data_IF_470635511621
#
_entry.id   IF_470635511621
#
_cell.length_a   1.000
_cell.length_b   1.000
_cell.length_c   1.000
_cell.angle_alpha   90.00
_cell.angle_beta   90.00
_cell.angle_gamma   90.00
#
_symmetry.space_group_name_H-M   'P 1'
#
loop_
_entity.id
_entity.type
_entity.pdbx_description
1 polymer ?
#
# COMPACT_ATOMS: atom_id res chain seq x y z
N UNK A 1 -32.92 0.53 36.61
CA UNK A 1 -31.92 1.07 36.18
C UNK A 1 -30.79 0.95 36.06
N UNK A 2 -30.05 0.53 36.99
CA UNK A 2 -28.50 0.20 37.05
C UNK A 2 -28.03 -1.13 35.79
N UNK A 3 -28.72 -1.70 34.85
CA UNK A 3 -28.72 -2.58 34.09
C UNK A 3 -28.32 -2.10 32.62
N UNK A 4 -29.28 -0.87 32.67
CA UNK A 4 -28.96 -0.02 31.36
C UNK A 4 -27.30 0.66 31.27
N UNK A 5 -27.01 1.05 32.42
CA UNK A 5 -25.77 1.74 31.97
C UNK A 5 -25.02 0.92 32.52
N UNK A 6 -24.37 -0.13 32.81
CA UNK A 6 -23.75 -1.44 33.20
C UNK A 6 -23.60 -2.18 31.48
N UNK A 7 -24.47 -1.80 30.81
CA UNK A 7 -24.04 -2.22 28.88
C UNK A 7 -23.75 -1.19 28.34
N UNK A 8 -23.95 0.10 28.75
CA UNK A 8 -23.36 1.17 27.81
C UNK A 8 -22.02 1.30 27.77
N UNK A 9 -21.54 1.35 29.71
CA UNK A 9 -19.95 1.15 29.66
C UNK A 9 -19.47 0.45 29.34
N UNK A 10 -20.05 -1.15 29.11
CA UNK A 10 -19.27 -2.42 28.36
C UNK A 10 -19.31 -1.94 26.45
N UNK A 11 -20.24 -1.75 25.96
CA UNK A 11 -20.00 -1.63 24.45
C UNK A 11 -18.70 -0.08 24.37
N UNK A 12 -18.72 1.01 25.12
CA UNK A 12 -17.66 2.10 24.93
C UNK A 12 -16.51 1.05 25.33
N UNK A 13 -16.28 0.64 26.06
CA UNK A 13 -15.00 -0.32 25.97
C UNK A 13 -14.72 -1.28 25.05
N UNK A 14 -15.53 -2.72 24.30
CA UNK A 14 -15.70 -2.69 23.13
C UNK A 14 -15.14 -1.45 21.81
N UNK A 15 -15.70 -0.48 21.58
CA UNK A 15 -15.43 0.48 20.69
C UNK A 15 -13.93 1.33 20.88
N UNK A 16 -13.62 1.27 22.07
CA UNK A 16 -12.23 1.35 22.33
C UNK A 16 -10.82 0.35 22.25
N UNK A 17 -11.10 -0.84 22.48
CA UNK A 17 -10.41 -1.71 22.01
C UNK A 17 -10.23 -2.36 21.23
N UNK A 18 -11.53 -2.09 19.87
CA UNK A 18 -11.57 -2.36 18.51
C UNK A 18 -10.70 -1.38 18.02
N UNK A 19 -11.22 0.06 18.48
CA UNK A 19 -10.58 1.00 17.70
C UNK A 19 -8.72 0.81 17.71
N UNK A 20 -8.18 0.31 18.77
CA UNK A 20 -6.99 0.21 19.19
C UNK A 20 -6.06 -0.45 18.37
N UNK A 21 -6.87 -1.94 18.53
CA UNK A 21 -6.26 -3.22 17.45
C UNK A 21 -6.50 -2.69 15.90
N UNK A 22 -7.84 -1.76 15.40
CA UNK A 22 -7.55 -1.54 13.99
C UNK A 22 -6.27 -0.37 13.42
N UNK A 23 -6.19 0.77 14.85
CA UNK A 23 -4.87 1.48 14.37
C UNK A 23 -3.19 1.02 14.45
N UNK A 24 -3.24 -0.03 15.27
CA UNK A 24 -2.25 -1.11 15.21
C UNK A 24 -1.57 -1.90 14.13
N UNK A 25 -2.89 -2.62 13.58
CA UNK A 25 -2.74 -2.87 12.54
C UNK A 25 -2.25 -2.01 10.68
N UNK A 26 -2.78 -0.93 11.03
CA UNK A 26 -2.33 0.07 9.91
C UNK A 26 -1.42 0.62 10.14
N UNK A 27 -0.55 0.76 11.19
CA UNK A 27 0.79 1.60 11.51
C UNK A 27 1.77 0.50 11.09
N UNK A 28 1.29 -0.99 11.62
CA UNK A 28 2.34 -2.45 11.21
C UNK A 28 2.24 -2.21 9.69
N UNK A 29 1.28 -2.17 8.85
CA UNK A 29 1.50 -2.47 7.57
C UNK A 29 1.96 -0.98 6.62
N UNK A 30 2.20 0.17 7.29
CA UNK A 30 2.85 1.45 6.88
C UNK A 30 4.26 1.09 7.05
N UNK A 31 4.61 0.90 7.91
CA UNK A 31 5.77 0.04 8.64
C UNK A 31 6.48 -0.58 7.89
N UNK A 32 5.70 -1.72 7.60
CA UNK A 32 6.37 -2.59 6.60
C UNK A 32 6.52 -1.96 5.21
N UNK A 33 5.39 -1.30 5.10
CA UNK A 33 5.65 -0.71 3.39
C UNK A 33 6.72 0.07 2.74
N UNK A 34 6.98 0.81 4.01
CA UNK A 34 8.39 1.67 3.98
C UNK A 34 9.10 1.12 4.28
N UNK A 35 9.58 0.46 5.86
CA UNK A 35 10.63 -0.52 5.50
C UNK A 35 10.91 -1.71 4.68
N UNK A 36 10.54 -2.35 3.90
CA UNK A 36 10.38 -4.23 3.24
C UNK A 36 11.63 -3.22 2.47
N UNK A 37 11.32 -2.51 1.27
CA UNK A 37 12.36 -2.06 0.37
C UNK A 37 13.62 -1.76 0.77
N UNK A 38 13.47 -1.06 2.03
CA UNK A 38 15.00 -0.87 2.54
C UNK A 38 15.59 -1.82 3.53
N UNK A 39 15.18 -3.00 4.18
CA UNK A 39 15.62 -4.13 4.79
C UNK A 39 16.53 -4.61 3.13
N UNK A 40 15.60 -4.96 1.74
CA UNK A 40 15.84 -5.55 1.33
C UNK A 40 17.33 -5.13 0.50
N UNK A 41 17.23 -3.55 0.40
CA UNK A 41 18.20 -3.07 0.08
C UNK A 41 19.51 -2.80 0.74
N UNK A 42 19.65 -2.37 1.90
CA UNK A 42 20.51 -3.00 2.85
C UNK A 42 21.46 -3.98 2.58
N UNK A 43 20.24 -5.30 2.64
CA UNK A 43 20.90 -6.73 2.33
C UNK A 43 21.68 -7.20 0.62
N UNK A 44 21.14 -6.47 0.00
CA UNK A 44 21.59 -5.94 -1.46
C UNK A 44 22.71 -5.16 -1.49
N UNK A 45 23.03 -4.14 -0.63
CA UNK A 45 24.37 -3.49 -0.73
C UNK A 45 25.33 -4.60 0.30
N UNK A 46 25.04 -5.41 0.94
CA UNK A 46 26.11 -5.55 1.60
C UNK A 46 26.24 -7.33 1.50
N UNK A 47 25.50 -7.88 0.48
CA UNK A 47 25.83 -9.23 -0.24
C UNK A 47 26.67 -8.89 -1.59
N UNK A 48 26.10 -7.98 -2.43
CA UNK A 48 26.09 -7.43 -3.76
C UNK A 48 26.60 -6.41 -3.80
N UNK A 49 27.46 -5.67 -3.34
CA UNK A 49 27.48 -4.49 -3.59
C UNK A 49 26.93 -3.95 -4.50
N UNK A 50 25.47 -3.86 -4.05
CA UNK A 50 24.38 -3.07 -5.03
C UNK A 50 24.25 -1.68 -4.64
N UNK A 51 24.08 -0.66 -5.66
CA UNK A 51 23.69 0.38 -5.00
C UNK A 51 22.23 0.82 -4.41
N UNK A 52 22.23 1.31 -3.04
CA UNK A 52 21.13 1.43 -1.91
C UNK A 52 19.94 1.66 -2.63
N UNK A 53 20.43 3.08 -2.98
CA UNK A 53 18.74 3.91 -3.59
C UNK A 53 18.47 3.39 -4.21
N UNK A 54 19.49 2.80 -5.68
CA UNK A 54 18.90 1.95 -7.02
C UNK A 54 17.95 0.56 -6.10
N UNK A 55 18.19 0.09 -5.55
CA UNK A 55 17.55 -1.22 -4.89
C UNK A 55 16.28 -0.83 -4.59
N UNK A 56 16.33 0.13 -3.39
CA UNK A 56 15.58 0.89 -3.13
C UNK A 56 13.80 1.67 -3.81
N UNK A 57 14.37 2.11 -4.87
CA UNK A 57 13.82 3.02 -5.57
C UNK A 57 13.29 1.63 -6.76
N UNK A 58 13.62 0.14 -7.13
CA UNK A 58 12.75 -0.68 -7.72
C UNK A 58 11.99 -1.23 -6.61
N UNK A 59 12.66 -1.35 -5.14
CA UNK A 59 11.21 -2.38 -4.52
C UNK A 59 10.21 -1.19 -4.46
N UNK A 60 10.30 0.29 -3.88
CA UNK A 60 9.46 1.09 -3.92
C UNK A 60 8.54 0.94 -5.29
N UNK A 61 8.92 1.06 -6.99
CA UNK A 61 8.26 0.94 -7.91
C UNK A 61 7.53 -0.45 -8.16
N UNK A 62 8.21 -1.49 -7.89
CA UNK A 62 7.24 -2.30 -7.73
C UNK A 62 6.22 -2.43 -6.81
N UNK A 63 6.10 -2.14 -5.79
CA UNK A 63 4.97 -1.48 -4.61
C UNK A 63 4.63 -0.76 -5.15
N UNK A 64 4.47 0.30 -6.06
CA UNK A 64 3.49 1.46 -6.73
C UNK A 64 2.41 0.74 -7.85
N UNK A 65 3.00 -0.33 -8.42
CA UNK A 65 2.44 -1.08 -9.64
C UNK A 65 1.24 -2.34 -8.75
N UNK A 66 1.89 -2.52 -7.94
CA UNK A 66 0.69 -3.93 -6.90
C UNK A 66 0.12 -2.53 -5.88
N UNK A 67 0.42 -1.26 -5.85
CA UNK A 67 -1.15 -0.31 -5.34
C UNK A 67 -1.81 0.44 -6.22
N UNK A 68 -1.57 0.32 -7.87
CA UNK A 68 -2.54 0.60 -8.77
C UNK A 68 -3.84 0.64 -8.50
N UNK A 69 -4.45 1.76 -8.62
CA UNK A 69 -5.61 1.45 -8.25
C UNK A 69 -6.38 0.91 -9.74
N UNK A 70 -7.74 0.41 -9.33
CA UNK A 70 -8.25 -0.14 -9.95
C UNK A 70 -8.50 -0.01 -11.20
N UNK A 71 -9.47 1.11 -11.23
CA UNK A 71 -9.32 2.84 -12.39
C UNK A 71 -8.44 2.57 -13.12
N UNK A 72 -7.05 1.89 -13.09
CA UNK A 72 -5.64 2.60 -13.55
C UNK A 72 -6.12 2.07 -15.52
N UNK A 73 -5.24 2.76 -16.02
CA UNK A 73 -4.98 2.59 -17.58
C UNK A 73 -4.82 1.05 -17.78
N UNK A 74 -3.70 0.45 -16.87
CA UNK A 74 -3.03 -0.70 -16.97
C UNK A 74 -4.13 -2.07 -16.62
N UNK A 75 -5.53 -1.77 -15.80
CA UNK A 75 -5.78 -2.17 -15.31
C UNK A 75 -6.87 -2.81 -16.83
N UNK A 76 -7.53 -1.50 -17.48
CA UNK A 76 -8.64 -1.28 -18.43
C UNK A 76 -8.20 -2.06 -19.91
N UNK A 77 -6.79 -1.69 -19.74
CA UNK A 77 -6.13 -2.53 -20.83
C UNK A 77 -6.16 -4.50 -20.88
N UNK A 78 -5.67 -4.99 -19.16
CA UNK A 78 -5.98 -6.06 -18.91
C UNK A 78 -7.47 -6.53 -19.26
N UNK A 79 -8.31 -5.89 -19.16
CA UNK A 79 -9.38 -6.53 -19.35
C UNK A 79 -10.04 -6.70 -20.46
N UNK A 80 -9.38 -5.07 -21.35
CA UNK A 80 -9.77 -5.64 -22.77
C UNK A 80 -8.94 -6.76 -23.69
N UNK A 81 -8.17 -7.09 -23.50
CA UNK A 81 -7.31 -8.17 -23.53
C UNK A 81 -8.10 -9.50 -23.34
N UNK A 82 -8.58 -9.48 -22.37
CA UNK A 82 -9.05 -10.94 -21.10
C UNK A 82 -10.35 -11.15 -22.22
N UNK A 83 -11.09 -10.06 -22.44
CA UNK A 83 -12.56 -9.89 -23.35
C UNK A 83 -12.42 -10.49 -24.59
N UNK A 84 -11.11 -9.84 -25.11
CA UNK A 84 -10.48 -10.74 -26.32
C UNK A 84 -10.95 -12.15 -26.74
N UNK A 85 -9.97 -12.48 -25.63
CA UNK A 85 -10.14 -14.31 -25.66
C UNK A 85 -11.37 -15.37 -25.29
N UNK A 86 -12.14 -14.22 -24.17
CA UNK A 86 -12.74 -14.65 -23.74
C UNK A 86 -14.36 -13.68 -23.51
N UNK A 87 -15.30 -13.94 -24.66
CA UNK A 87 -16.32 -13.13 -25.25
C UNK A 87 -17.22 -12.92 -23.51
N UNK A 88 -17.53 -13.93 -22.99
CA UNK A 88 -18.34 -13.60 -21.68
C UNK A 88 -17.44 -13.51 -20.68
N UNK A 89 -16.47 -12.66 -20.62
CA UNK A 89 -15.61 -11.67 -19.80
C UNK A 89 -16.43 -11.03 -19.33
N UNK A 90 -17.44 -10.76 -18.07
CA UNK A 90 -17.26 -9.31 -17.25
C UNK A 90 -16.32 -9.31 -16.70
N UNK A 91 -15.50 -7.84 -16.83
CA UNK A 91 -14.75 -7.26 -15.90
C UNK A 91 -15.64 -7.04 -14.73
N UNK A 92 -15.41 -7.71 -13.56
CA UNK A 92 -15.97 -7.58 -12.17
C UNK A 92 -16.31 -5.70 -11.82
N UNK A 93 -17.15 -4.97 -12.37
CA UNK A 93 -17.65 -4.02 -12.40
C UNK A 93 -16.89 -3.34 -10.87
N UNK A 94 -16.22 -2.50 -10.92
CA UNK A 94 -15.19 -2.18 -10.15
C UNK A 94 -16.41 -1.85 -8.85
N UNK A 95 -16.25 -2.72 -8.00
CA UNK A 95 -17.32 -2.20 -6.85
C UNK A 95 -16.69 -1.06 -6.36
N UNK A 96 -17.38 0.17 -6.68
CA UNK A 96 -17.19 1.30 -6.02
C UNK A 96 -17.16 1.06 -4.14
N UNK A 97 -16.20 -0.07 -4.07
CA UNK A 97 -15.31 0.19 -3.03
C UNK A 97 -14.34 1.87 -3.41
N UNK A 98 -15.28 2.78 -2.47
CA UNK A 98 -14.60 3.92 -2.40
C UNK A 98 -13.29 3.45 -1.64
N UNK A 99 -11.98 3.64 -2.95
CA UNK A 99 -10.85 3.50 -2.55
C UNK A 99 -10.70 3.49 -0.81
N UNK A 100 -10.34 3.32 0.30
CA UNK A 100 -10.52 3.71 1.43
C UNK A 100 -9.24 4.46 1.71
N UNK A 101 -9.85 6.01 1.95
CA UNK A 101 -8.65 7.10 2.09
C UNK A 101 -7.04 6.23 2.44
N UNK A 102 -7.10 5.42 3.41
CA UNK A 102 -5.58 5.20 3.44
C UNK A 102 -4.84 4.47 2.54
N UNK A 103 -5.55 3.91 1.50
CA UNK A 103 -4.78 2.86 0.60
C UNK A 103 -4.08 4.05 -0.53
N UNK A 104 -5.17 5.25 -0.81
CA UNK A 104 -4.67 6.19 -1.73
C UNK A 104 -3.80 6.79 -1.30
N UNK A 105 -3.49 6.84 0.10
CA UNK A 105 -2.32 8.00 1.35
C UNK A 105 -1.06 7.15 0.70
N UNK A 106 -1.50 5.37 0.94
CA UNK A 106 -0.71 4.64 1.27
C UNK A 106 0.14 4.62 -0.29
N UNK A 107 -0.79 4.47 -1.33
CA UNK A 107 0.15 5.05 -2.72
C UNK A 107 0.86 6.24 -2.80
N UNK A 108 0.14 7.29 -2.30
CA UNK A 108 0.81 8.52 -2.53
C UNK A 108 1.94 8.93 -1.51
N UNK A 109 2.04 7.81 -0.54
CA UNK A 109 3.45 7.81 0.25
C UNK A 109 4.56 7.13 -0.70
N UNK A 110 4.12 5.96 -0.96
CA UNK A 110 4.99 4.87 -2.26
C UNK A 110 5.72 5.99 -3.56
N UNK A 111 4.95 6.32 -4.18
CA UNK A 111 5.33 7.43 -5.14
C UNK A 111 5.98 8.33 -4.15
N UNK A 112 6.03 9.02 -3.70
CA UNK A 112 6.78 10.59 -2.59
C UNK A 112 7.97 9.60 -2.32
N UNK A 113 8.55 8.13 -2.04
CA UNK A 113 9.67 7.87 -1.50
C UNK A 113 10.42 7.59 -3.14
N UNK A 114 9.37 6.76 -3.92
CA UNK A 114 10.11 6.39 -5.00
C UNK A 114 10.79 7.68 -5.87
N UNK A 115 9.97 9.15 -5.82
CA UNK A 115 10.72 10.01 -6.38
C UNK A 115 11.57 10.59 -5.80
N UNK A 116 11.59 10.50 -4.29
CA UNK A 116 12.99 10.73 -3.27
C UNK A 116 14.24 10.09 -3.53
N UNK A 117 13.47 8.81 -3.32
CA UNK A 117 14.87 7.75 -3.97
C UNK A 117 15.94 8.12 -5.63
N UNK A 118 14.89 8.37 -6.57
CA UNK A 118 15.49 8.99 -7.98
C UNK A 118 15.96 10.24 -7.34
N UNK A 119 15.76 11.43 -6.89
CA UNK A 119 15.91 12.44 -6.65
C UNK A 119 17.58 12.45 -6.07
N UNK A 120 17.56 11.72 -4.66
CA UNK A 120 18.92 11.31 -4.30
C UNK A 120 19.78 11.02 -4.77
N UNK A 121 19.19 10.05 -5.43
CA UNK A 121 20.11 9.49 -6.53
C UNK A 121 20.61 9.79 -8.14
N UNK A 122 20.09 11.12 -8.45
CA UNK A 122 21.04 12.26 -8.98
C UNK A 122 21.75 13.10 -8.19
N UNK A 123 21.09 13.45 -7.39
CA UNK A 123 21.97 14.27 -6.46
C UNK A 123 23.01 13.77 -6.30
N UNK A 124 23.54 12.72 -5.50
CA UNK A 124 25.16 11.52 -5.38
C UNK A 124 25.33 11.44 -6.98
N UNK A 125 25.56 11.65 -7.92
CA UNK A 125 26.18 10.96 -9.29
C UNK A 125 26.65 12.51 -9.81
N UNK A 126 25.69 13.74 -9.65
CA UNK A 126 25.98 14.90 -9.33
C UNK A 126 27.36 15.57 -9.15
#
# INVERSE_FOLDING_TARGET
MRKRLAFHLNANRFLLYRGDKMTKRVGIEIILLIGSPLVIAELLLLFFQFPFLVSSAVGYFILVLFHLPANSPLSASADFETKKVNPHFKASLPTASSMKRLDMLKFMLLILLLIGCLYLYVEKIR
#
